data_IF_841040765887
#
_entry.id   IF_841040765887
#
_cell.length_a   1.000
_cell.length_b   1.000
_cell.length_c   1.000
_cell.angle_alpha   90.00
_cell.angle_beta   90.00
_cell.angle_gamma   90.00
#
_symmetry.space_group_name_H-M   'P 1'
#
loop_
_entity.id
_entity.type
_entity.pdbx_description
1 polymer ?
#
# COMPACT_ATOMS: atom_id res chain seq x y z
N UNK A 1 15.42 -3.90 -29.45
CA UNK A 1 16.78 -4.75 -29.91
C UNK A 1 17.20 -6.17 -28.88
N UNK A 2 17.68 -7.01 -29.40
CA UNK A 2 17.77 -8.58 -28.61
C UNK A 2 18.61 -7.84 -27.34
N UNK A 3 18.51 -8.21 -26.42
CA UNK A 3 19.78 -7.84 -24.79
C UNK A 3 20.69 -8.43 -25.12
N UNK A 4 21.85 -7.83 -25.22
CA UNK A 4 23.07 -8.36 -24.85
C UNK A 4 23.24 -9.18 -23.59
N UNK A 5 23.75 -10.07 -23.61
CA UNK A 5 23.79 -11.19 -22.46
C UNK A 5 25.10 -11.57 -22.04
N UNK A 6 26.05 -10.94 -23.18
CA UNK A 6 27.70 -11.28 -22.63
C UNK A 6 27.99 -10.06 -22.69
N UNK A 7 28.87 -9.65 -21.90
CA UNK A 7 29.51 -8.40 -21.95
C UNK A 7 31.14 -8.17 -23.39
N UNK A 8 30.14 -7.42 -24.48
CA UNK A 8 31.69 -7.43 -25.45
C UNK A 8 33.04 -7.04 -24.95
N UNK A 9 33.09 -6.40 -23.74
CA UNK A 9 34.45 -5.99 -23.68
C UNK A 9 35.05 -6.70 -22.99
N UNK A 10 34.82 -7.93 -22.50
CA UNK A 10 35.31 -9.03 -21.67
C UNK A 10 35.88 -9.97 -22.94
N UNK A 11 35.21 -9.90 -24.23
CA UNK A 11 35.70 -10.76 -25.47
C UNK A 11 36.81 -10.74 -26.24
N UNK A 12 37.54 -11.35 -26.25
CA UNK A 12 39.38 -11.07 -26.72
C UNK A 12 38.83 -11.52 -28.31
N UNK A 13 40.02 -11.25 -29.50
CA UNK A 13 39.62 -11.21 -30.47
C UNK A 13 40.84 -12.77 -30.65
N UNK A 14 40.01 -13.45 -31.30
CA UNK A 14 40.23 -14.93 -31.92
C UNK A 14 41.60 -14.34 -32.11
N UNK A 15 42.99 -15.56 -32.10
CA UNK A 15 43.90 -15.52 -33.25
C UNK A 15 43.68 -16.29 -34.47
N UNK A 16 43.72 -15.17 -35.17
CA UNK A 16 43.42 -15.03 -36.97
C UNK A 16 44.54 -15.58 -37.67
N UNK A 17 45.83 -15.81 -36.57
CA UNK A 17 46.56 -16.70 -37.49
C UNK A 17 47.16 -18.33 -37.34
N UNK A 18 45.58 -18.87 -36.25
CA UNK A 18 45.47 -20.39 -36.26
C UNK A 18 45.34 -20.66 -37.61
N UNK A 19 45.69 -22.22 -38.21
CA UNK A 19 45.67 -22.74 -38.88
C UNK A 19 43.39 -23.49 -39.25
N UNK A 20 43.25 -23.29 -38.18
CA UNK A 20 41.85 -23.14 -38.03
C UNK A 20 40.86 -21.83 -39.63
N UNK A 21 41.62 -20.71 -39.08
CA UNK A 21 41.59 -19.93 -39.88
C UNK A 21 41.73 -19.68 -41.34
N UNK A 22 42.54 -20.60 -41.36
CA UNK A 22 43.64 -20.89 -42.69
C UNK A 22 43.09 -20.69 -44.22
N UNK A 23 41.68 -21.60 -44.01
CA UNK A 23 40.78 -21.38 -44.99
C UNK A 23 40.42 -20.13 -45.64
N UNK A 24 39.98 -19.49 -44.72
CA UNK A 24 39.69 -17.76 -44.88
C UNK A 24 40.11 -17.08 -45.18
N UNK A 25 42.19 -17.18 -44.67
CA UNK A 25 42.90 -16.28 -45.06
C UNK A 25 43.49 -16.63 -46.12
N UNK A 26 43.50 -17.45 -46.79
CA UNK A 26 43.57 -18.24 -48.25
C UNK A 26 42.80 -17.83 -49.16
N UNK A 27 41.65 -17.53 -49.17
CA UNK A 27 40.49 -16.99 -49.83
C UNK A 27 40.93 -15.59 -50.32
N UNK A 28 41.04 -14.66 -48.69
CA UNK A 28 40.96 -13.19 -48.76
C UNK A 28 42.67 -13.08 -49.76
N UNK A 29 43.86 -13.38 -49.19
CA UNK A 29 45.38 -13.28 -50.15
C UNK A 29 44.73 -13.87 -51.50
N UNK A 30 44.66 -15.06 -51.96
CA UNK A 30 43.72 -14.98 -53.49
C UNK A 30 43.22 -13.97 -53.99
N UNK A 31 42.09 -13.34 -53.61
CA UNK A 31 41.26 -12.10 -53.96
C UNK A 31 41.55 -11.20 -54.18
N UNK A 32 42.66 -10.63 -53.01
CA UNK A 32 42.81 -9.43 -52.75
C UNK A 32 44.82 -9.21 -52.89
N UNK A 33 45.40 -10.34 -53.47
CA UNK A 33 46.37 -10.57 -53.71
C UNK A 33 47.51 -10.14 -52.51
N UNK A 34 47.37 -10.06 -50.82
CA UNK A 34 47.76 -9.75 -50.04
C UNK A 34 48.46 -10.91 -49.52
N UNK A 35 49.59 -10.71 -48.43
CA UNK A 35 49.93 -11.43 -47.55
C UNK A 35 49.28 -12.39 -46.52
N UNK A 36 49.21 -13.79 -45.90
CA UNK A 36 48.45 -14.15 -45.49
C UNK A 36 48.69 -13.79 -43.97
N UNK A 37 50.00 -12.59 -43.31
CA UNK A 37 49.64 -12.03 -42.29
C UNK A 37 48.70 -10.79 -42.80
N UNK A 38 48.52 -9.92 -43.89
CA UNK A 38 47.43 -8.88 -43.60
C UNK A 38 46.18 -9.70 -43.90
N UNK A 39 45.67 -10.44 -44.41
CA UNK A 39 44.65 -10.69 -44.49
C UNK A 39 44.05 -11.59 -42.74
N UNK A 40 45.17 -11.79 -42.00
CA UNK A 40 44.67 -12.03 -40.62
C UNK A 40 44.13 -10.63 -39.91
N UNK A 41 45.05 -10.10 -40.19
CA UNK A 41 44.78 -8.33 -39.77
C UNK A 41 43.31 -7.87 -40.35
N UNK A 42 43.28 -8.04 -41.49
CA UNK A 42 41.89 -7.15 -41.87
C UNK A 42 40.60 -8.37 -41.11
N UNK A 43 41.07 -9.41 -40.85
CA UNK A 43 39.80 -10.26 -39.93
C UNK A 43 40.30 -9.98 -38.80
N UNK A 44 41.14 -9.33 -38.16
CA UNK A 44 41.05 -9.19 -36.53
C UNK A 44 40.60 -7.65 -36.80
N UNK A 45 40.29 -6.58 -37.44
CA UNK A 45 40.05 -4.94 -38.15
C UNK A 45 38.50 -5.18 -38.27
N UNK A 46 37.74 -6.23 -38.65
CA UNK A 46 36.35 -6.33 -39.23
C UNK A 46 35.89 -6.87 -37.79
N UNK A 47 36.51 -8.18 -37.14
CA UNK A 47 36.19 -8.46 -35.72
C UNK A 47 36.20 -7.22 -34.65
N UNK A 48 37.22 -6.35 -34.85
CA UNK A 48 36.92 -5.16 -33.81
C UNK A 48 35.95 -4.50 -33.81
N UNK A 49 35.78 -3.90 -35.13
CA UNK A 49 34.69 -3.15 -35.85
C UNK A 49 33.20 -3.48 -35.51
N UNK A 50 33.46 -4.68 -35.38
CA UNK A 50 31.81 -5.65 -34.97
C UNK A 50 31.77 -5.50 -33.50
N UNK A 51 33.20 -5.99 -32.75
CA UNK A 51 32.99 -5.58 -31.18
C UNK A 51 32.61 -4.48 -30.85
N UNK A 52 33.36 -3.49 -31.37
CA UNK A 52 32.91 -2.10 -30.85
C UNK A 52 31.66 -1.68 -31.23
N UNK A 53 30.74 -2.33 -32.42
CA UNK A 53 29.68 -1.47 -32.40
C UNK A 53 28.60 -2.59 -31.27
N UNK A 54 29.17 -3.92 -30.75
CA UNK A 54 28.38 -4.80 -29.51
C UNK A 54 28.59 -3.45 -27.80
N UNK A 55 29.64 -2.88 -27.82
CA UNK A 55 30.33 -2.45 -26.83
C UNK A 55 28.93 -1.17 -26.97
N UNK A 56 29.08 -0.48 -27.67
CA UNK A 56 28.48 0.88 -28.17
C UNK A 56 27.06 0.22 -27.65
N UNK A 57 26.22 -0.41 -28.19
CA UNK A 57 24.89 -0.92 -27.81
C UNK A 57 24.88 -1.57 -26.44
N UNK A 58 26.09 -2.22 -25.78
CA UNK A 58 25.92 -2.68 -24.52
C UNK A 58 25.86 -0.86 -23.21
N UNK A 59 26.83 -0.71 -23.56
CA UNK A 59 26.69 1.32 -23.03
C UNK A 59 25.51 1.60 -22.97
N UNK A 60 24.81 1.56 -24.30
CA UNK A 60 23.26 2.20 -24.39
C UNK A 60 22.10 1.25 -23.94
N UNK A 61 22.27 0.15 -23.40
CA UNK A 61 21.90 -0.80 -22.29
C UNK A 61 21.98 -0.49 -21.06
N UNK A 62 22.90 -0.45 -20.67
CA UNK A 62 23.32 -0.22 -18.97
C UNK A 62 23.03 1.10 -19.10
N UNK A 63 23.11 1.88 -19.54
CA UNK A 63 22.47 3.54 -19.13
C UNK A 63 21.01 3.27 -19.42
N UNK A 64 20.16 2.86 -20.07
CA UNK A 64 18.60 2.51 -20.06
C UNK A 64 18.24 1.72 -18.79
N UNK A 65 18.93 0.71 -18.27
CA UNK A 65 18.73 -0.29 -17.20
C UNK A 65 19.15 0.72 -16.05
N UNK A 66 20.14 1.78 -16.04
CA UNK A 66 20.65 2.48 -14.53
C UNK A 66 19.43 3.47 -14.80
N UNK A 67 18.86 4.30 -15.55
CA UNK A 67 17.82 5.27 -15.68
C UNK A 67 16.44 4.58 -15.48
N UNK A 68 15.97 3.31 -15.82
CA UNK A 68 14.86 2.55 -14.96
C UNK A 68 15.21 2.19 -13.82
N UNK A 69 16.32 2.26 -13.25
CA UNK A 69 16.55 1.87 -11.92
C UNK A 69 16.27 2.81 -11.14
N UNK A 70 17.02 4.24 -11.49
CA UNK A 70 16.53 5.30 -10.77
C UNK A 70 15.29 5.80 -10.71
N UNK A 71 14.62 5.51 -12.12
CA UNK A 71 13.05 6.20 -12.23
C UNK A 71 12.33 5.34 -11.10
N UNK A 72 12.62 4.20 -10.81
CA UNK A 72 11.90 2.88 -9.82
C UNK A 72 12.29 3.45 -8.52
N UNK A 73 13.51 3.88 -8.03
CA UNK A 73 13.77 4.27 -6.87
C UNK A 73 13.04 5.59 -6.48
N UNK A 74 12.91 6.51 -7.41
CA UNK A 74 12.41 8.20 -7.45
C UNK A 74 10.99 7.55 -6.86
N UNK A 75 9.79 6.77 -7.55
CA UNK A 75 8.86 6.55 -7.52
C UNK A 75 8.78 5.65 -6.26
N UNK A 76 9.66 5.21 -6.00
CA UNK A 76 9.02 4.40 -4.22
C UNK A 76 9.49 5.00 -3.15
N UNK A 77 10.48 5.96 -3.50
CA UNK A 77 10.46 7.34 -2.19
C UNK A 77 9.58 8.14 -2.15
N UNK A 78 8.78 8.61 -3.55
CA UNK A 78 8.04 9.55 -3.55
C UNK A 78 6.44 8.42 -3.20
N UNK A 79 6.26 7.26 -3.24
CA UNK A 79 5.12 6.56 -2.81
C UNK A 79 5.12 6.56 -0.98
N UNK A 80 6.98 6.43 -0.72
CA UNK A 80 7.08 6.41 0.84
C UNK A 80 6.58 7.88 1.76
N UNK A 81 7.04 8.85 0.66
CA UNK A 81 6.68 9.64 1.38
C UNK A 81 5.24 10.40 1.51
N UNK A 82 4.51 10.09 0.34
CA UNK A 82 3.01 10.52 0.21
C UNK A 82 1.89 9.44 1.63
N UNK A 83 2.73 8.66 1.44
CA UNK A 83 2.34 7.73 2.81
C UNK A 83 2.38 7.90 3.92
N UNK A 84 3.84 8.53 4.19
CA UNK A 84 3.97 9.28 5.87
C UNK A 84 3.02 10.54 5.61
N UNK A 85 3.13 11.35 4.76
CA UNK A 85 2.02 12.61 4.93
C UNK A 85 0.65 12.09 5.36
N UNK A 86 0.11 10.99 4.85
CA UNK A 86 -1.42 10.48 4.68
C UNK A 86 -1.14 10.20 6.12
N UNK A 87 -0.56 9.36 7.00
CA UNK A 87 -0.36 8.89 8.39
C UNK A 87 -0.43 9.60 9.21
N UNK A 88 0.60 11.24 8.92
CA UNK A 88 0.43 12.30 9.27
C UNK A 88 -0.88 13.18 9.34
N UNK A 89 -1.34 13.27 8.12
CA UNK A 89 -2.90 13.61 8.22
C UNK A 89 -3.96 12.92 8.80
N UNK A 90 -3.78 11.79 9.30
CA UNK A 90 -4.98 10.41 9.93
C UNK A 90 -4.55 10.72 11.37
N UNK A 91 -3.06 11.16 11.81
CA UNK A 91 -2.82 11.11 13.26
C UNK A 91 -3.24 11.96 13.87
N UNK A 92 -3.07 13.85 12.89
CA UNK A 92 -3.73 14.79 13.29
C UNK A 92 -5.47 14.64 13.81
N UNK A 93 -6.14 14.14 12.52
CA UNK A 93 -7.30 13.49 12.51
C UNK A 93 -8.24 12.74 13.80
N UNK A 94 -7.00 11.71 13.92
CA UNK A 94 -7.50 11.07 15.55
C UNK A 94 -8.05 11.75 16.89
N UNK A 95 -7.03 12.63 17.00
CA UNK A 95 -7.26 13.10 18.43
C UNK A 95 -7.91 14.19 18.78
N UNK A 96 -8.81 14.67 17.68
CA UNK A 96 -10.27 15.26 17.49
C UNK A 96 -10.95 14.72 17.58
N UNK A 97 -11.32 13.14 17.37
CA UNK A 97 -12.32 12.62 17.47
C UNK A 97 -12.56 11.70 19.36
N UNK A 98 -11.54 11.68 20.35
CA UNK A 98 -11.29 11.10 20.48
C UNK A 98 -11.23 11.76 22.19
N UNK A 99 -12.31 12.41 22.81
CA UNK A 99 -12.34 12.63 23.66
C UNK A 99 -13.83 12.98 25.03
N UNK A 100 -14.88 12.28 25.23
CA UNK A 100 -16.05 12.65 25.71
C UNK A 100 -15.77 13.73 26.54
N UNK A 101 -16.37 14.83 26.69
CA UNK A 101 -16.47 15.73 27.60
C UNK A 101 -16.45 15.25 29.21
N UNK A 102 -15.34 14.72 29.71
CA UNK A 102 -15.17 14.42 30.94
C UNK A 102 -15.94 15.52 31.81
N UNK A 103 -17.33 15.42 32.63
CA UNK A 103 -17.78 16.13 33.33
C UNK A 103 -16.81 16.54 34.64
N UNK A 104 -16.70 17.34 35.04
CA UNK A 104 -15.75 17.93 36.19
C UNK A 104 -16.65 17.42 37.40
N UNK A 105 -15.46 16.41 38.31
CA UNK A 105 -15.60 16.15 39.72
C UNK A 105 -15.79 16.74 40.57
N UNK A 106 -16.92 16.75 41.45
CA UNK A 106 -17.78 17.91 42.10
C UNK A 106 -17.67 16.62 43.63
N UNK A 107 -16.48 16.99 44.51
CA UNK A 107 -16.40 16.14 45.77
C UNK A 107 -17.04 16.24 46.74
N UNK A 108 -18.09 16.98 46.90
CA UNK A 108 -18.99 17.32 48.14
C UNK A 108 -20.76 17.08 47.15
N UNK A 109 -20.72 16.62 46.23
CA UNK A 109 -22.31 16.75 45.62
C UNK A 109 -22.57 15.11 46.47
N UNK A 110 -23.57 14.70 47.64
CA UNK A 110 -23.95 14.38 47.86
C UNK A 110 -24.87 13.24 46.87
N UNK A 111 -24.44 11.56 47.05
CA UNK A 111 -24.90 11.08 45.97
C UNK A 111 -26.12 10.62 46.22
N UNK A 112 -27.52 11.10 45.55
CA UNK A 112 -28.66 10.45 45.53
C UNK A 112 -29.03 9.39 45.83
N UNK A 113 -29.53 8.72 47.14
CA UNK A 113 -29.13 7.30 47.25
C UNK A 113 -30.86 6.85 46.85
N UNK A 114 -31.61 7.30 46.34
CA UNK A 114 -32.94 7.47 45.63
C UNK A 114 -33.25 8.01 44.27
N UNK A 115 -33.66 6.42 43.75
CA UNK A 115 -33.92 6.77 42.24
C UNK A 115 -35.03 7.77 41.86
N UNK A 116 -34.82 9.29 41.31
CA UNK A 116 -36.22 9.55 41.11
C UNK A 116 -36.85 9.25 40.19
N UNK A 117 -38.21 8.54 40.22
CA UNK A 117 -39.37 7.95 39.65
C UNK A 117 -39.14 9.29 38.99
N UNK A 118 -39.54 8.78 37.24
CA UNK A 118 -40.01 10.06 36.21
C UNK A 118 -40.60 9.44 35.24
N UNK A 119 -41.36 10.42 34.30
CA UNK A 119 -41.92 9.67 33.47
C UNK A 119 -41.60 8.93 32.11
N UNK A 120 -42.21 8.07 32.18
CA UNK A 120 -41.42 7.38 30.48
C UNK A 120 -40.94 8.20 29.75
N UNK A 121 -39.83 7.74 29.22
CA UNK A 121 -39.55 8.37 27.26
C UNK A 121 -40.58 8.73 26.70
N UNK A 122 -41.21 7.77 26.44
CA UNK A 122 -42.32 7.89 25.21
C UNK A 122 -43.24 9.55 25.83
N UNK A 123 -43.40 9.12 27.09
CA UNK A 123 -44.77 10.50 27.56
C UNK A 123 -43.94 11.76 27.64
N UNK A 124 -42.74 12.04 27.53
CA UNK A 124 -41.59 13.21 27.31
C UNK A 124 -41.41 13.72 25.65
N UNK A 125 -41.68 12.31 24.70
CA UNK A 125 -41.71 12.65 23.26
C UNK A 125 -42.88 13.25 22.90
N UNK A 126 -43.94 12.57 23.26
CA UNK A 126 -44.99 12.98 23.38
C UNK A 126 -45.21 14.56 23.38
N UNK A 127 -45.02 14.58 24.69
CA UNK A 127 -45.05 15.99 25.00
C UNK A 127 -44.32 17.36 24.51
N UNK A 128 -42.98 16.82 23.88
CA UNK A 128 -41.76 17.64 22.84
C UNK A 128 -42.32 18.03 21.72
N UNK A 129 -43.05 17.02 20.86
CA UNK A 129 -44.09 16.75 19.75
C UNK A 129 -45.35 17.73 19.80
N UNK A 130 -45.76 18.04 21.18
CA UNK A 130 -47.10 18.66 21.18
C UNK A 130 -48.29 17.53 21.11
N UNK A 131 -47.70 16.38 21.14
CA UNK A 131 -49.01 15.32 20.88
C UNK A 131 -50.00 15.31 22.26
N UNK A 132 -51.18 14.87 21.82
CA UNK A 132 -51.94 14.80 23.30
C UNK A 132 -51.21 13.28 23.87
N UNK A 133 -51.45 13.37 25.00
CA UNK A 133 -51.11 12.53 26.19
C UNK A 133 -51.96 12.44 27.48
N UNK A 134 -52.20 11.27 27.82
CA UNK A 134 -52.89 10.83 29.10
C UNK A 134 -52.60 11.39 30.52
N UNK A 135 -52.81 12.00 31.57
CA UNK A 135 -52.27 12.12 32.48
C UNK A 135 -51.74 11.32 33.45
N UNK A 136 -51.99 10.16 33.11
CA UNK A 136 -51.77 8.62 33.87
C UNK A 136 -50.24 8.50 34.32
N UNK A 137 -49.46 8.60 32.66
CA UNK A 137 -47.96 8.97 32.43
C UNK A 137 -47.23 9.60 33.43
N UNK A 138 -47.97 10.73 34.23
CA UNK A 138 -47.15 11.89 34.88
C UNK A 138 -47.53 11.46 36.48
N UNK A 139 -48.35 10.32 37.07
CA UNK A 139 -48.54 9.65 38.29
C UNK A 139 -47.85 9.51 38.63
N UNK A 140 -47.67 9.38 40.29
CA UNK A 140 -46.51 8.29 40.99
C UNK A 140 -46.32 6.64 40.46
N UNK A 141 -47.63 6.52 40.37
CA UNK A 141 -47.67 5.40 39.52
C UNK A 141 -47.39 4.75 38.15
N UNK A 142 -47.51 5.56 37.43
CA UNK A 142 -47.42 5.58 36.49
C UNK A 142 -45.33 5.62 35.93
N UNK A 143 -44.87 6.54 36.63
CA UNK A 143 -43.97 6.86 36.92
C UNK A 143 -43.15 5.38 37.34
N UNK A 144 -43.89 4.51 38.13
CA UNK A 144 -42.81 3.48 38.51
C UNK A 144 -43.17 2.50 37.48
N UNK A 145 -44.47 2.31 37.13
CA UNK A 145 -44.59 1.04 36.41
C UNK A 145 -43.53 1.85 34.84
N UNK A 146 -43.62 2.71 34.44
CA UNK A 146 -42.36 3.29 33.51
C UNK A 146 -41.26 3.01 33.76
N UNK A 147 -40.42 3.29 35.33
CA UNK A 147 -39.61 2.67 35.61
C UNK A 147 -39.20 1.18 35.49
N UNK A 148 -39.76 0.00 35.78
CA UNK A 148 -40.22 -1.39 35.91
C UNK A 148 -40.22 -1.43 34.60
N UNK A 149 -40.89 -1.30 33.17
CA UNK A 149 -40.98 -1.16 32.03
C UNK A 149 -39.41 -1.09 31.33
N UNK A 150 -38.64 0.00 31.34
CA UNK A 150 -37.16 0.26 31.25
C UNK A 150 -36.44 -0.70 31.41
N UNK A 151 -36.84 -1.25 32.61
CA UNK A 151 -35.73 -2.15 33.08
C UNK A 151 -35.79 -3.61 32.25
N UNK A 152 -36.71 -4.74 31.90
CA UNK A 152 -37.86 -4.92 31.61
C UNK A 152 -37.30 -5.00 29.31
N UNK A 153 -37.64 -4.28 29.19
CA UNK A 153 -37.11 -4.10 28.00
C UNK A 153 -35.35 -3.95 27.79
N UNK A 154 -34.64 -3.59 29.02
CA UNK A 154 -33.24 -4.09 28.68
C UNK A 154 -32.84 -5.18 28.86
N UNK A 155 -33.57 -6.08 29.69
CA UNK A 155 -33.41 -7.32 29.79
C UNK A 155 -33.24 -8.04 28.29
N UNK A 156 -34.71 -8.19 27.98
CA UNK A 156 -34.92 -8.64 26.92
C UNK A 156 -33.93 -8.04 25.87
N UNK A 157 -33.16 -7.67 25.61
CA UNK A 157 -32.45 -6.83 24.65
C UNK A 157 -31.25 -7.41 24.23
N UNK A 158 -30.49 -7.45 26.15
CA UNK A 158 -29.73 -8.40 26.18
C UNK A 158 -29.81 -9.93 26.18
N UNK A 159 -30.54 -10.29 26.73
CA UNK A 159 -30.68 -11.31 26.48
C UNK A 159 -31.05 -11.67 24.62
N UNK A 160 -31.48 -11.46 23.94
CA UNK A 160 -31.36 -11.46 22.54
C UNK A 160 -30.25 -11.48 21.80
N UNK A 161 -29.38 -10.65 22.36
CA UNK A 161 -27.74 -10.44 21.85
C UNK A 161 -27.31 -11.81 22.17
N UNK A 162 -27.37 -12.23 23.31
CA UNK A 162 -26.76 -13.62 23.74
C UNK A 162 -27.06 -14.69 23.01
N UNK A 163 -28.10 -15.00 22.53
CA UNK A 163 -28.14 -16.18 21.72
C UNK A 163 -28.12 -15.99 20.01
N UNK A 164 -27.47 -14.94 19.50
CA UNK A 164 -26.74 -14.68 18.59
C UNK A 164 -25.22 -14.98 18.44
N UNK A 165 -24.88 -15.48 19.42
CA UNK A 165 -23.05 -15.89 19.91
C UNK A 165 -23.10 -17.24 19.82
N UNK A 166 -24.11 -17.95 19.66
CA UNK A 166 -23.90 -19.49 20.11
C UNK A 166 -24.42 -20.17 18.48
N UNK A 167 -24.46 -19.70 17.52
CA UNK A 167 -24.28 -20.56 16.39
C UNK A 167 -23.40 -20.17 15.74
N UNK A 168 -22.50 -20.90 15.97
CA UNK A 168 -21.38 -21.34 15.11
C UNK A 168 -20.39 -22.67 15.71
N UNK A 169 -20.96 -23.45 15.51
CA UNK A 169 -19.95 -24.66 15.59
C UNK A 169 -20.11 -25.67 14.40
#
# INVERSE_FOLDING_TARGET
MPRITVNPNLVEAPDFTLEVYAIARNVITTQLNITAVEAAERLKEAWTADNDVKKLAWDEQELADCEEAAQRAQEEDQQRNEELQRNEQNETREPKKKKPKLNSFIANCPIATAIKLHPSCFALHKLKEREYIELSYFTPDGCAEAANNDHAVAEEAFTFSKVNDLISL
#
